data_IF_623440798693
#
_entry.id   IF_623440798693
#
_cell.length_a   1.000
_cell.length_b   1.000
_cell.length_c   1.000
_cell.angle_alpha   90.00
_cell.angle_beta   90.00
_cell.angle_gamma   90.00
#
_symmetry.space_group_name_H-M   'P 1'
#
loop_
_entity.id
_entity.type
_entity.pdbx_description
1 polymer ?
#
# COMPACT_ATOMS: atom_id res chain seq x y z
N UNK A 1 24.05 27.76 11.71
CA UNK A 1 23.48 26.51 10.74
C UNK A 1 22.66 26.03 10.75
N UNK A 2 20.94 26.49 11.11
CA UNK A 2 20.33 26.48 11.42
C UNK A 2 19.37 24.83 11.06
N UNK A 3 18.83 24.01 12.15
CA UNK A 3 18.48 22.72 11.64
C UNK A 3 17.49 23.18 11.35
N UNK A 4 16.75 21.98 10.39
CA UNK A 4 15.42 21.36 10.10
C UNK A 4 15.27 22.25 8.58
N UNK A 5 15.96 22.96 8.01
CA UNK A 5 15.78 23.92 6.77
C UNK A 5 15.42 23.23 5.67
N UNK A 6 14.53 23.34 5.12
CA UNK A 6 13.89 22.26 3.55
C UNK A 6 15.05 22.98 2.53
N UNK A 7 15.79 22.03 2.21
CA UNK A 7 16.70 22.36 1.10
C UNK A 7 16.01 23.30 -0.02
N UNK A 8 15.20 22.53 -0.42
CA UNK A 8 14.13 22.76 -1.92
C UNK A 8 12.61 22.69 -1.46
N UNK A 9 12.39 23.05 -2.51
CA UNK A 9 10.68 23.18 -3.03
C UNK A 9 9.97 23.01 -4.39
N UNK A 10 9.52 22.40 -4.50
CA UNK A 10 8.48 21.75 -5.70
C UNK A 10 7.42 22.07 -5.85
N UNK A 11 6.99 22.44 -7.52
CA UNK A 11 5.50 22.30 -7.95
C UNK A 11 5.02 20.64 -7.05
N UNK A 12 3.64 20.73 -6.20
CA UNK A 12 3.11 19.50 -6.19
C UNK A 12 1.62 19.73 -6.06
N UNK A 13 1.02 19.19 -6.49
CA UNK A 13 -0.67 18.92 -7.00
C UNK A 13 -1.45 17.81 -5.89
N UNK A 14 -0.24 17.34 -5.34
CA UNK A 14 -0.79 16.69 -3.85
C UNK A 14 0.25 16.61 -2.93
N UNK A 15 -0.31 15.76 -2.17
CA UNK A 15 0.75 15.52 -0.77
C UNK A 15 1.78 14.38 -1.32
N UNK A 16 0.74 13.34 -2.19
CA UNK A 16 2.01 12.13 -2.83
C UNK A 16 2.50 12.34 -3.71
N UNK A 17 2.01 13.41 -4.80
CA UNK A 17 3.36 14.09 -5.39
C UNK A 17 4.22 13.98 -4.79
N UNK A 18 4.05 14.97 -3.51
CA UNK A 18 4.87 15.85 -2.73
C UNK A 18 5.96 14.45 -2.13
N UNK A 19 5.51 13.76 -1.71
CA UNK A 19 5.86 12.25 -1.39
C UNK A 19 6.86 11.25 -2.23
N UNK A 20 6.49 11.01 -3.49
CA UNK A 20 6.75 10.80 -4.52
C UNK A 20 8.02 11.61 -4.80
N UNK A 21 8.16 13.18 -4.69
CA UNK A 21 9.21 13.75 -4.86
C UNK A 21 10.42 13.86 -4.14
N UNK A 22 10.24 13.17 -2.77
CA UNK A 22 11.21 13.33 -1.22
C UNK A 22 11.18 11.89 -1.20
N UNK A 23 10.71 10.75 -1.83
CA UNK A 23 11.13 9.54 -1.84
C UNK A 23 12.70 9.15 -2.75
N UNK A 24 12.27 10.22 -4.21
CA UNK A 24 13.14 9.57 -5.03
C UNK A 24 14.42 10.85 -4.94
N UNK A 25 14.19 11.44 -3.96
CA UNK A 25 15.60 12.52 -3.86
C UNK A 25 16.31 11.53 -1.86
N UNK A 26 17.64 10.66 -2.07
CA UNK A 26 18.32 10.33 -1.07
C UNK A 26 18.76 11.44 -0.16
N UNK A 27 18.86 12.39 -0.30
CA UNK A 27 18.64 13.48 0.97
C UNK A 27 17.45 13.87 1.30
N UNK A 28 16.22 13.22 1.32
CA UNK A 28 15.30 13.77 1.61
C UNK A 28 14.77 12.47 2.80
N UNK A 29 14.63 13.44 3.90
CA UNK A 29 14.00 12.79 5.57
C UNK A 29 12.62 12.71 5.80
N UNK A 30 12.23 14.35 5.73
CA UNK A 30 11.17 15.15 5.34
C UNK A 30 10.30 15.54 4.50
N UNK A 31 9.30 16.02 4.57
CA UNK A 31 8.31 16.62 3.49
C UNK A 31 7.67 17.92 4.07
N UNK A 32 6.30 18.83 3.54
CA UNK A 32 5.75 19.38 3.39
C UNK A 32 5.10 19.65 2.56
N UNK A 33 3.66 19.61 2.76
CA UNK A 33 2.64 19.80 1.36
C UNK A 33 2.00 20.81 1.77
N UNK A 34 2.09 22.02 0.95
CA UNK A 34 0.61 22.64 1.14
C UNK A 34 -0.17 22.83 -0.09
N UNK A 35 -1.60 22.92 0.16
CA UNK A 35 -2.26 22.33 -0.99
C UNK A 35 -2.60 23.66 -1.65
N UNK A 36 -2.62 25.10 -1.12
CA UNK A 36 -3.14 26.49 -1.16
C UNK A 36 -2.41 26.94 -2.13
N UNK A 37 -0.74 26.61 -2.08
CA UNK A 37 0.09 27.02 -2.36
C UNK A 37 0.57 26.13 -3.85
N UNK A 38 0.63 24.90 -4.07
CA UNK A 38 0.60 23.48 -4.64
C UNK A 38 2.54 23.22 -4.81
N UNK A 39 3.05 23.86 -3.39
CA UNK A 39 4.61 23.28 -2.86
C UNK A 39 4.57 22.80 -2.32
N UNK A 40 5.30 21.53 -2.90
CA UNK A 40 6.22 20.63 -2.06
C UNK A 40 7.33 20.91 -1.03
N UNK A 41 7.63 21.05 -0.10
CA UNK A 41 8.73 21.15 0.35
C UNK A 41 9.76 20.11 1.19
N UNK A 42 10.90 20.12 0.32
CA UNK A 42 11.83 18.68 1.04
C UNK A 42 12.91 19.54 1.88
N UNK A 43 12.69 18.23 3.24
CA UNK A 43 14.26 18.58 4.31
C UNK A 43 14.88 17.07 4.56
N UNK A 44 15.90 17.49 4.46
CA UNK A 44 17.16 16.33 5.13
C UNK A 44 16.95 16.08 6.78
N UNK A 45 16.38 16.94 7.16
CA UNK A 45 16.10 16.48 8.73
C UNK A 45 14.59 16.21 9.04
N UNK A 46 14.60 15.07 9.88
CA UNK A 46 13.22 14.52 10.50
C UNK A 46 12.35 15.42 11.06
N UNK A 47 12.79 16.73 10.94
CA UNK A 47 11.83 17.64 11.91
C UNK A 47 11.21 18.54 10.82
N UNK A 48 10.20 19.03 11.45
CA UNK A 48 9.17 20.24 10.92
C UNK A 48 9.74 21.72 10.89
N UNK A 49 10.11 21.98 9.61
CA UNK A 49 11.18 22.89 9.25
C UNK A 49 10.25 24.30 9.40
N UNK A 50 8.97 24.83 9.22
CA UNK A 50 8.76 26.01 8.92
C UNK A 50 6.45 25.16 9.28
N UNK A 51 6.36 26.38 10.46
CA UNK A 51 5.11 26.44 10.75
C UNK A 51 4.27 26.40 9.77
N UNK A 52 3.90 25.94 8.24
CA UNK A 52 3.16 26.84 7.47
C UNK A 52 1.39 26.57 7.21
N UNK A 53 0.80 27.12 8.06
CA UNK A 53 -0.70 27.17 8.24
C UNK A 53 -1.10 26.68 6.98
N UNK A 54 -1.96 25.52 7.30
CA UNK A 54 -2.93 24.80 6.11
C UNK A 54 -1.70 23.49 5.24
N UNK A 55 -0.15 23.68 5.88
CA UNK A 55 0.32 22.27 5.43
C UNK A 55 0.15 21.08 6.16
N UNK A 56 0.63 19.92 5.18
CA UNK A 56 0.42 18.61 5.85
C UNK A 56 2.02 18.65 6.07
N UNK A 57 2.49 17.42 7.15
CA UNK A 57 3.68 17.55 7.23
C UNK A 57 3.83 16.10 7.40
N UNK A 58 5.01 15.19 6.87
CA UNK A 58 5.50 14.06 6.91
C UNK A 58 6.99 13.66 7.20
N UNK A 59 7.26 12.85 8.17
CA UNK A 59 8.40 12.56 8.46
C UNK A 59 8.53 11.27 7.91
N UNK A 60 10.13 10.49 7.67
CA UNK A 60 10.34 8.99 7.81
C UNK A 60 9.67 8.59 6.53
N UNK A 61 10.36 9.11 5.29
CA UNK A 61 9.50 8.33 3.58
C UNK A 61 9.72 7.34 3.16
N UNK A 62 11.04 6.76 4.12
CA UNK A 62 12.01 5.26 4.19
C UNK A 62 11.01 4.57 3.73
N UNK A 63 10.01 4.29 4.19
CA UNK A 63 9.01 2.83 3.91
C UNK A 63 8.24 2.64 2.59
N UNK A 64 8.56 4.17 1.73
CA UNK A 64 8.43 3.82 0.05
C UNK A 64 8.88 3.01 -0.48
N UNK A 65 8.63 1.91 -1.60
CA UNK A 65 9.37 0.99 -2.31
C UNK A 65 9.11 0.91 -3.49
N UNK A 66 9.86 1.74 -4.77
CA UNK A 66 9.27 1.60 -6.34
C UNK A 66 9.02 -0.01 -6.48
N UNK A 67 7.99 -0.72 -6.78
CA UNK A 67 7.62 -1.97 -8.04
C UNK A 67 8.47 -1.78 -9.15
N UNK A 68 8.91 -2.85 -10.05
CA UNK A 68 9.29 -2.89 -11.20
C UNK A 68 8.03 -2.44 -12.78
N UNK A 69 6.20 -2.75 -11.75
CA UNK A 69 5.54 -2.05 -12.38
C UNK A 69 5.27 -0.64 -12.52
N UNK A 70 5.91 -0.31 -11.54
CA UNK A 70 6.10 1.22 -11.74
C UNK A 70 4.28 2.08 -10.42
N UNK A 71 4.72 1.15 -9.66
CA UNK A 71 3.48 1.11 -8.46
C UNK A 71 4.59 1.03 -7.61
N UNK A 72 4.00 1.95 -5.92
CA UNK A 72 4.76 1.93 -4.97
C UNK A 72 3.71 1.28 -4.03
N UNK A 73 5.16 1.11 -3.18
CA UNK A 73 4.80 -0.20 -1.93
C UNK A 73 4.97 0.59 -0.43
N UNK A 74 4.40 0.31 0.83
CA UNK A 74 4.54 0.66 1.82
C UNK A 74 4.26 -0.34 2.63
N UNK A 75 5.35 -0.96 3.21
CA UNK A 75 5.34 -2.42 4.17
C UNK A 75 5.42 -1.85 5.80
N UNK A 76 4.46 -1.81 6.26
CA UNK A 76 4.55 -1.41 7.55
C UNK A 76 5.51 -2.54 8.61
N UNK A 77 6.18 -1.65 9.83
CA UNK A 77 7.33 -2.51 10.31
C UNK A 77 6.46 -2.53 11.69
N UNK A 78 4.90 -2.91 11.38
CA UNK A 78 4.25 -2.89 12.54
C UNK A 78 3.96 -4.74 12.85
N UNK A 79 3.85 -5.41 13.33
CA UNK A 79 3.66 -6.62 13.69
C UNK A 79 2.23 -6.80 12.94
N UNK A 80 1.83 -8.82 12.66
CA UNK A 80 0.56 -9.61 12.04
C UNK A 80 -0.48 -8.56 12.87
N UNK A 81 -1.79 -7.96 12.06
CA UNK A 81 -2.62 -7.43 12.18
C UNK A 81 -4.17 -7.73 11.16
N UNK A 82 -5.05 -7.15 11.67
CA UNK A 82 -6.23 -7.68 10.67
C UNK A 82 -6.58 -7.01 9.99
N UNK A 83 -7.41 -7.31 8.88
CA UNK A 83 -7.34 -6.81 7.41
C UNK A 83 -7.78 -5.53 7.55
N UNK A 84 -9.29 -5.10 8.78
CA UNK A 84 -9.84 -3.82 8.64
C UNK A 84 -8.15 -2.79 9.04
N UNK A 85 -7.30 -3.44 10.07
CA UNK A 85 -7.02 -2.73 10.78
C UNK A 85 -6.21 -1.71 9.37
N UNK A 86 -5.36 -2.90 8.76
CA UNK A 86 -4.74 -2.64 7.66
C UNK A 86 -5.16 -2.20 6.54
N UNK A 87 -6.68 -1.58 6.04
CA UNK A 87 -7.54 -0.89 5.19
C UNK A 87 -7.49 0.56 5.67
N UNK A 88 -8.06 0.48 7.21
CA UNK A 88 -7.41 1.78 7.38
C UNK A 88 -6.57 2.22 7.55
N UNK A 89 -5.48 1.99 7.92
CA UNK A 89 -4.02 2.28 7.83
C UNK A 89 -3.88 2.97 6.06
N UNK A 90 -3.87 2.09 5.61
CA UNK A 90 -3.50 2.30 4.07
C UNK A 90 -4.65 3.24 3.81
N UNK A 91 -5.80 3.68 3.58
CA UNK A 91 -6.68 4.74 3.88
C UNK A 91 -6.22 6.06 4.37
N UNK A 92 -6.02 6.00 5.88
CA UNK A 92 -4.91 7.06 6.11
C UNK A 92 -4.53 7.87 5.39
N UNK A 93 -2.98 7.06 4.43
CA UNK A 93 -2.12 7.54 3.51
C UNK A 93 -3.30 8.20 2.28
N UNK A 94 -3.26 9.63 2.19
CA UNK A 94 -3.63 9.46 0.86
C UNK A 94 -2.93 9.05 -0.11
N UNK A 95 -3.88 8.31 -1.14
CA UNK A 95 -3.86 7.51 -2.57
C UNK A 95 -3.28 6.30 -2.24
N UNK A 96 -3.22 5.73 -1.36
CA UNK A 96 -3.03 4.17 -0.91
C UNK A 96 -4.21 3.45 -0.86
N UNK A 97 -4.21 2.24 -0.95
CA UNK A 97 -4.83 1.17 -0.63
C UNK A 97 -4.44 -0.39 -0.27
N UNK A 98 -4.81 -1.20 -0.02
CA UNK A 98 -4.88 -2.86 -0.17
C UNK A 98 -3.90 -3.23 -1.57
N UNK A 99 -2.73 -3.59 -1.48
CA UNK A 99 -2.32 -3.98 -2.72
C UNK A 99 -3.18 -4.40 -3.78
N UNK A 100 -2.94 -4.56 -4.86
CA UNK A 100 -3.98 -4.81 -6.21
C UNK A 100 -2.43 -5.78 -7.17
N UNK A 101 -2.67 -6.79 -7.32
CA UNK A 101 -1.71 -7.29 -8.51
C UNK A 101 -2.24 -7.49 -9.31
N UNK A 102 -2.19 -6.95 -10.36
CA UNK A 102 -2.20 -6.80 -11.77
C UNK A 102 -1.27 -7.61 -13.01
N UNK A 103 -0.15 -7.39 -12.68
CA UNK A 103 1.21 -7.95 -13.40
C UNK A 103 2.08 -8.93 -12.48
N UNK A 104 2.66 -10.14 -12.93
CA UNK A 104 3.54 -10.94 -12.68
C UNK A 104 4.78 -10.22 -11.69
N UNK A 105 4.99 -8.71 -11.74
CA UNK A 105 6.05 -8.01 -11.08
C UNK A 105 5.56 -7.82 -9.88
N UNK A 106 4.20 -7.49 -9.85
CA UNK A 106 3.48 -7.06 -8.88
C UNK A 106 3.02 -8.03 -8.25
N UNK A 107 2.83 -9.64 -8.17
CA UNK A 107 2.85 -10.59 -7.42
C UNK A 107 3.92 -10.90 -6.94
N UNK A 108 5.11 -10.96 -7.58
CA UNK A 108 6.56 -11.22 -7.47
C UNK A 108 6.94 -10.56 -6.13
N UNK A 109 6.72 -9.50 -5.88
CA UNK A 109 6.76 -8.37 -4.94
C UNK A 109 6.24 -8.16 -3.66
N UNK A 110 5.56 -9.39 -3.51
CA UNK A 110 4.37 -10.07 -2.41
C UNK A 110 5.12 -11.15 -1.87
N UNK A 111 5.96 -12.20 -2.61
CA UNK A 111 6.06 -13.30 -2.96
C UNK A 111 6.45 -14.12 -1.45
N UNK A 112 7.82 -13.16 -1.12
CA UNK A 112 8.59 -13.30 0.12
C UNK A 112 7.51 -12.71 1.54
N UNK A 113 6.48 -12.84 1.82
CA UNK A 113 5.78 -11.84 2.58
C UNK A 113 4.74 -12.33 2.43
N UNK A 114 4.21 -13.13 3.97
CA UNK A 114 2.30 -12.92 4.14
C UNK A 114 1.76 -11.68 4.24
N UNK A 115 1.03 -11.20 3.43
CA UNK A 115 0.62 -9.81 3.20
C UNK A 115 -0.97 -9.75 2.86
N UNK A 116 -2.02 -8.80 3.49
CA UNK A 116 -2.97 -8.85 2.73
C UNK A 116 -2.83 -8.30 1.52
N UNK A 117 -3.89 -8.68 0.25
CA UNK A 117 -4.15 -8.15 -0.93
C UNK A 117 -5.62 -7.65 -0.94
N UNK A 118 -5.72 -6.40 -1.82
CA UNK A 118 -6.72 -6.37 -2.21
C UNK A 118 -8.05 -7.25 -2.58
N UNK A 119 -8.19 -8.55 -2.34
CA UNK A 119 -8.59 -9.54 -3.05
C UNK A 119 -9.87 -10.42 -2.13
N UNK A 120 -11.01 -10.31 -2.64
CA UNK A 120 -12.24 -10.66 -1.97
C UNK A 120 -13.06 -11.61 -2.61
N UNK A 121 -13.77 -12.58 -2.32
CA UNK A 121 -15.13 -13.32 -2.73
C UNK A 121 -16.26 -12.98 -1.73
N UNK A 122 -17.52 -12.75 -2.35
CA UNK A 122 -18.76 -12.74 -1.18
C UNK A 122 -19.63 -13.70 -1.23
N UNK A 123 -19.41 -14.77 -2.04
CA UNK A 123 -19.81 -15.99 -1.94
C UNK A 123 -18.80 -17.52 -2.15
N UNK A 124 -18.72 -18.51 -1.74
CA UNK A 124 -18.40 -19.93 -2.46
C UNK A 124 -18.53 -19.81 -4.11
N UNK A 125 -19.37 -19.28 -4.46
CA UNK A 125 -20.03 -19.66 -5.92
C UNK A 125 -19.41 -18.30 -7.24
N UNK A 126 -19.00 -17.13 -6.42
CA UNK A 126 -18.52 -16.24 -7.14
C UNK A 126 -17.06 -16.23 -7.41
N UNK A 127 -16.99 -15.36 -8.27
CA UNK A 127 -15.27 -15.44 -8.73
C UNK A 127 -14.52 -14.27 -7.83
N UNK A 128 -13.42 -14.30 -7.26
CA UNK A 128 -12.42 -13.08 -6.42
C UNK A 128 -12.68 -11.81 -7.37
N UNK A 129 -12.84 -10.77 -6.94
CA UNK A 129 -12.99 -9.57 -7.14
C UNK A 129 -11.31 -8.57 -6.30
N UNK A 130 -10.96 -7.73 -6.91
CA UNK A 130 -10.29 -7.25 -6.63
C UNK A 130 -11.22 -5.82 -6.16
N UNK A 131 -10.27 -4.79 -4.60
CA UNK A 131 -11.06 -3.97 -4.53
C UNK A 131 -11.50 -2.47 -5.30
N UNK A 132 -10.47 -2.83 -6.29
CA UNK A 132 -10.94 -1.91 -7.75
C UNK A 132 -12.31 -2.65 -8.27
N UNK A 133 -12.62 -3.74 -8.40
CA UNK A 133 -13.78 -4.20 -9.02
C UNK A 133 -13.62 -4.89 -10.47
N UNK A 134 -12.82 -4.81 -10.55
CA UNK A 134 -11.71 -6.02 -11.54
C UNK A 134 -11.99 -7.13 -11.41
N UNK A 135 -12.05 -8.74 -12.28
CA UNK A 135 -11.87 -9.70 -11.91
C UNK A 135 -10.24 -10.63 -11.41
N UNK A 136 -10.16 -11.45 -10.94
CA UNK A 136 -9.13 -12.16 -11.19
C UNK A 136 -8.48 -12.37 -12.48
N UNK A 137 -7.47 -12.28 -12.89
CA UNK A 137 -6.70 -12.65 -14.15
C UNK A 137 -5.93 -13.39 -13.98
N UNK A 138 -5.77 -15.02 -13.42
CA UNK A 138 -4.79 -15.95 -13.54
C UNK A 138 -3.54 -15.61 -14.43
N UNK A 139 -4.09 -16.07 -15.54
CA UNK A 139 -3.12 -16.45 -16.43
C UNK A 139 -2.04 -15.32 -16.39
N UNK A 140 -2.32 -13.80 -16.62
CA UNK A 140 -1.50 -12.79 -16.16
C UNK A 140 -0.92 -12.80 -15.78
N UNK A 141 -1.10 -13.08 -14.02
CA UNK A 141 -0.53 -13.44 -12.85
C UNK A 141 0.60 -14.75 -12.61
N UNK A 142 0.23 -15.57 -14.01
CA UNK A 142 0.86 -16.89 -14.04
C UNK A 142 0.47 -17.77 -12.80
N UNK A 143 -0.64 -17.65 -12.48
CA UNK A 143 -1.26 -18.45 -11.52
C UNK A 143 -1.57 -19.96 -11.94
N UNK A 144 -1.49 -20.81 -11.26
CA UNK A 144 -2.07 -22.51 -11.67
C UNK A 144 -3.53 -22.50 -11.42
N UNK A 145 -4.02 -23.47 -12.43
CA UNK A 145 -5.85 -23.66 -11.98
C UNK A 145 -5.85 -24.54 -10.92
N UNK A 146 -4.93 -24.45 -9.87
CA UNK A 146 -5.16 -25.46 -9.12
C UNK A 146 -5.12 -24.19 -7.55
N UNK A 147 -4.17 -23.13 -7.56
CA UNK A 147 -4.13 -21.92 -6.51
C UNK A 147 -5.86 -21.28 -6.40
N UNK A 148 -6.82 -21.74 -5.75
CA UNK A 148 -6.70 -21.31 -4.62
C UNK A 148 -7.24 -22.56 -3.52
N UNK A 149 -5.66 -23.79 -3.34
CA UNK A 149 -5.62 -24.64 -2.28
C UNK A 149 -6.57 -23.92 -1.08
N UNK A 150 -7.54 -23.71 -0.82
CA UNK A 150 -8.79 -23.27 0.29
C UNK A 150 -7.63 -24.62 1.69
N UNK A 151 -6.45 -23.76 1.82
CA UNK A 151 -5.61 -24.63 3.37
C UNK A 151 -6.62 -24.28 4.73
N UNK A 152 -7.71 -24.93 4.73
CA UNK A 152 -8.14 -25.78 5.83
C UNK A 152 -6.80 -26.35 6.75
N UNK A 153 -6.34 -24.55 7.17
CA UNK A 153 -5.18 -25.12 8.25
C UNK A 153 -6.00 -25.27 9.45
N UNK A 154 -6.59 -25.83 10.11
CA UNK A 154 -7.10 -26.36 11.11
C UNK A 154 -6.94 -25.21 12.31
N UNK A 155 -6.30 -24.48 12.03
CA UNK A 155 -6.19 -23.38 12.93
C UNK A 155 -6.51 -21.40 12.91
N UNK A 156 -6.97 -21.43 11.03
CA UNK A 156 -7.78 -20.38 10.61
C UNK A 156 -9.08 -20.89 11.19
N UNK A 157 -8.96 -21.02 12.77
CA UNK A 157 -10.56 -21.32 13.60
C UNK A 157 -11.25 -20.34 13.09
N UNK A 158 -12.44 -21.20 12.46
CA UNK A 158 -14.00 -20.15 12.09
C UNK A 158 -13.60 -19.26 10.64
N UNK A 159 -14.37 -19.34 9.88
CA UNK A 159 -15.03 -18.35 9.28
C UNK A 159 -15.80 -17.76 10.42
N UNK A 160 -16.14 -16.92 10.44
CA UNK A 160 -16.69 -16.22 11.82
C UNK A 160 -17.93 -16.46 11.42
N UNK A 161 -19.02 -17.58 11.58
CA UNK A 161 -19.89 -18.55 11.24
C UNK A 161 -20.91 -17.68 10.50
N UNK A 162 -21.04 -16.90 9.73
CA UNK A 162 -21.88 -15.58 9.26
C UNK A 162 -21.16 -14.39 8.77
N UNK A 163 -19.63 -14.86 8.26
CA UNK A 163 -19.14 -13.63 7.68
C UNK A 163 -19.31 -13.81 5.45
N UNK A 164 -20.11 -13.40 5.14
CA UNK A 164 -20.31 -13.86 3.27
C UNK A 164 -18.42 -13.62 2.90
N UNK A 165 -17.98 -12.50 3.47
CA UNK A 165 -16.44 -12.23 2.53
C UNK A 165 -15.52 -13.12 2.98
N UNK A 166 -14.79 -13.51 2.30
CA UNK A 166 -13.49 -14.01 1.71
C UNK A 166 -12.62 -13.29 2.09
N UNK A 167 -11.73 -13.85 2.44
CA UNK A 167 -10.36 -12.02 1.98
C UNK A 167 -9.01 -13.32 1.92
N UNK A 168 -8.34 -12.38 0.70
CA UNK A 168 -7.25 -13.56 0.29
C UNK A 168 -6.03 -12.38 0.83
N UNK A 169 -4.74 -13.16 0.50
CA UNK A 169 -3.72 -12.82 1.07
C UNK A 169 -2.32 -13.30 -0.25
N UNK A 170 -1.53 -13.21 -0.34
CA UNK A 170 -0.12 -13.30 -0.83
C UNK A 170 0.59 -14.19 -0.04
N UNK A 171 1.19 -15.27 0.32
CA UNK A 171 1.70 -16.33 0.96
C UNK A 171 2.72 -17.28 0.01
N UNK A 172 4.00 -17.03 0.07
CA UNK A 172 5.43 -18.05 -0.98
C UNK A 172 4.80 -17.66 -2.35
N UNK A 173 4.53 -16.32 -2.57
CA UNK A 173 4.20 -16.20 -4.09
C UNK A 173 2.99 -17.11 -4.55
N UNK A 174 1.55 -17.47 -3.25
CA UNK A 174 0.59 -18.18 -3.66
C UNK A 174 -0.66 -17.04 -3.16
N UNK A 175 -1.59 -16.84 -3.77
CA UNK A 175 -2.74 -16.62 -3.23
C UNK A 175 -3.50 -17.41 -2.54
N UNK A 176 -3.55 -17.18 -1.25
CA UNK A 176 -4.07 -18.20 -0.22
C UNK A 176 -5.55 -17.05 0.78
N UNK A 177 -6.25 -18.02 0.87
CA UNK A 177 -7.28 -17.77 2.08
C UNK A 177 -6.71 -17.13 2.95
N UNK A 178 -6.82 -15.70 3.68
CA UNK A 178 -5.53 -15.73 4.55
C UNK A 178 -6.69 -15.50 6.02
N UNK A 179 -5.95 -16.12 7.01
CA UNK A 179 -6.20 -15.61 8.54
C UNK A 179 -6.39 -14.52 8.62
N UNK A 180 -6.96 -14.30 9.69
CA UNK A 180 -7.62 -12.79 10.21
C UNK A 180 -6.06 -11.77 10.50
N UNK A 181 -4.98 -11.98 10.43
CA UNK A 181 -3.49 -11.87 10.91
C UNK A 181 -2.80 -11.72 10.06
N UNK A 182 -2.01 -10.91 9.14
CA UNK A 182 -1.10 -10.91 8.42
C UNK A 182 -0.34 -9.13 8.42
N UNK A 183 0.84 -9.34 7.83
CA UNK A 183 1.77 -7.90 7.35
C UNK A 183 0.88 -7.04 6.47
N UNK A 184 1.06 -5.72 6.85
CA UNK A 184 0.22 -4.98 6.52
C UNK A 184 1.25 -4.14 5.23
N UNK A 185 1.04 -4.53 3.67
CA UNK A 185 1.39 -3.60 2.85
C UNK A 185 0.26 -3.02 2.18
N UNK A 186 0.77 -1.66 1.89
CA UNK A 186 -0.04 -0.69 1.08
C UNK A 186 0.80 -0.18 0.03
N UNK A 187 -0.58 -0.57 -1.53
CA UNK A 187 0.35 0.33 -2.57
C UNK A 187 -0.24 1.19 -3.20
N UNK A 188 0.71 2.18 -4.09
CA UNK A 188 -0.25 3.08 -4.76
C UNK A 188 0.40 3.48 -6.02
N UNK A 189 -0.41 4.04 -7.16
CA UNK A 189 0.10 4.68 -8.35
C UNK A 189 -0.13 6.25 -7.87
N UNK A 190 0.96 6.46 -8.46
CA UNK A 190 2.04 7.86 -8.65
C UNK A 190 1.03 8.28 -10.90
N UNK A 191 1.00 9.15 -10.81
CA UNK A 191 0.74 9.49 -12.08
C UNK A 191 -0.13 10.82 -11.73
N UNK A 192 -0.12 11.61 -13.42
CA UNK A 192 -0.94 13.23 -13.53
C UNK A 192 -1.79 13.19 -13.63
N UNK A 193 -3.01 11.90 -13.12
CA UNK A 193 -4.17 11.70 -13.09
C UNK A 193 -4.96 11.66 -11.43
N UNK A 194 -4.27 11.44 -10.62
CA UNK A 194 -4.75 11.20 -8.81
C UNK A 194 -4.26 12.61 -8.54
N UNK A 195 -5.47 13.48 -8.82
CA UNK A 195 -5.68 14.65 -8.05
C UNK A 195 -7.26 14.12 -7.08
#
# INVERSE_FOLDING_TARGET
MTSGEAYDSLPAYSLCQCRQQCFVDPRCRALSYHPGLGLCYRSSQPTPNINLTGAVYEYEVHSLVPGLDGLFYVMMDVGMMSRDHCVQMCSNMTGFHLPIAKTRDSRIYFSNSQVFIGLSKKNASEDPMWDDGTKLDRKTLELSNEEPVLNNVADCGYSARGSPLTVFGLYLGKIDDECNLSRCVCQAKFGPDNN
#
